data_IF_515500689743
#
_entry.id   IF_515500689743
#
_cell.length_a   1.000
_cell.length_b   1.000
_cell.length_c   1.000
_cell.angle_alpha   90.00
_cell.angle_beta   90.00
_cell.angle_gamma   90.00
#
_symmetry.space_group_name_H-M   'P 1'
#
loop_
_entity.id
_entity.type
_entity.pdbx_description
1 polymer ?
#
# COMPACT_ATOMS: atom_id res chain seq x y z
N UNK A 1 19.80 -6.76 -13.60
CA UNK A 1 19.07 -7.19 -13.09
C UNK A 1 18.37 -8.43 -13.07
N UNK A 2 18.09 -8.70 -11.32
CA UNK A 2 17.94 -9.97 -10.99
C UNK A 2 16.59 -10.70 -11.43
N UNK A 3 16.21 -11.73 -12.67
CA UNK A 3 15.15 -12.12 -13.21
C UNK A 3 14.12 -12.97 -11.85
N UNK A 4 14.98 -13.94 -11.39
CA UNK A 4 14.36 -14.17 -9.66
C UNK A 4 13.49 -13.03 -8.58
N UNK A 5 13.83 -11.81 -8.65
CA UNK A 5 13.22 -10.91 -8.32
C UNK A 5 11.86 -10.71 -8.35
N UNK A 6 12.00 -10.21 -9.81
CA UNK A 6 10.45 -10.11 -10.67
C UNK A 6 9.98 -11.24 -10.68
N UNK A 7 9.77 -12.40 -10.72
CA UNK A 7 9.16 -13.09 -11.29
C UNK A 7 8.13 -13.68 -9.44
N UNK A 8 9.34 -13.88 -8.33
CA UNK A 8 8.51 -13.45 -6.86
C UNK A 8 7.64 -12.00 -6.88
N UNK A 9 7.94 -10.66 -7.31
CA UNK A 9 6.85 -9.51 -7.14
C UNK A 9 5.64 -10.14 -8.05
N UNK A 10 5.61 -10.77 -9.15
CA UNK A 10 4.47 -11.05 -9.93
C UNK A 10 3.59 -11.79 -9.37
N UNK A 11 4.05 -13.07 -8.31
CA UNK A 11 3.35 -13.48 -7.39
C UNK A 11 2.65 -13.34 -6.67
N UNK A 12 2.65 -11.65 -6.04
CA UNK A 12 2.21 -11.03 -5.34
C UNK A 12 0.70 -10.50 -5.93
N UNK A 13 0.81 -10.86 -7.72
CA UNK A 13 -0.56 -10.22 -8.36
C UNK A 13 -1.51 -10.97 -9.31
N UNK A 14 -2.36 -12.25 -8.36
CA UNK A 14 -2.58 -12.98 -9.09
C UNK A 14 -3.82 -13.46 -10.50
N UNK A 15 -3.79 -11.85 -10.88
CA UNK A 15 -4.62 -11.65 -12.02
C UNK A 15 -3.94 -11.73 -13.46
N UNK A 16 -2.39 -11.33 -13.00
CA UNK A 16 -1.03 -11.32 -14.14
C UNK A 16 -1.29 -12.84 -14.54
N UNK A 17 -1.87 -13.86 -13.64
CA UNK A 17 -1.83 -15.19 -14.33
C UNK A 17 -3.10 -15.77 -15.52
N UNK A 18 -3.88 -14.43 -15.18
CA UNK A 18 -4.79 -14.29 -15.93
C UNK A 18 -4.89 -13.18 -17.23
N UNK A 19 -4.49 -12.44 -16.87
CA UNK A 19 -4.12 -11.57 -18.31
C UNK A 19 -3.05 -10.69 -18.42
N UNK A 20 -2.75 -10.56 -19.55
CA UNK A 20 -1.31 -9.40 -19.82
C UNK A 20 -2.11 -8.01 -19.53
N UNK A 21 -2.28 -7.68 -18.34
CA UNK A 21 -2.37 -6.32 -17.91
C UNK A 21 -1.72 -4.77 -18.23
N UNK A 22 -2.11 -4.52 -19.60
CA UNK A 22 -1.08 -3.14 -19.70
C UNK A 22 -1.80 -2.05 -19.20
N UNK A 23 -2.63 -1.97 -18.08
CA UNK A 23 -3.08 -0.52 -18.00
C UNK A 23 -3.06 -0.58 -16.54
N UNK A 24 -1.65 -0.60 -15.76
CA UNK A 24 -1.34 -0.21 -14.68
C UNK A 24 -1.09 1.02 -14.47
N UNK A 25 -0.97 1.90 -15.29
CA UNK A 25 -0.97 3.89 -15.28
C UNK A 25 -2.19 4.25 -14.99
N UNK A 26 -3.38 3.52 -15.43
CA UNK A 26 -4.45 3.93 -14.89
C UNK A 26 -5.10 3.50 -13.65
N UNK A 27 -5.25 2.26 -13.33
CA UNK A 27 -5.40 1.46 -12.70
C UNK A 27 -4.80 0.42 -12.19
N UNK A 28 -3.89 1.13 -11.17
CA UNK A 28 -2.77 -0.17 -10.32
C UNK A 28 -3.65 -1.33 -9.45
N UNK A 29 -2.55 -2.49 -9.90
CA UNK A 29 -2.76 -3.62 -9.03
C UNK A 29 -2.34 -3.51 -7.51
N UNK A 30 -3.20 -4.50 -6.53
CA UNK A 30 -2.85 -4.57 -5.31
C UNK A 30 -2.17 -5.21 -5.31
N UNK A 31 -1.08 -5.50 -4.49
CA UNK A 31 -0.41 -6.45 -4.06
C UNK A 31 -0.96 -7.69 -3.49
N UNK A 32 -0.90 -8.75 -2.96
CA UNK A 32 -1.30 -9.97 -2.00
C UNK A 32 -0.83 -9.58 -0.96
N UNK A 33 -0.13 -9.25 -0.30
CA UNK A 33 1.00 -8.22 0.97
C UNK A 33 0.09 -6.75 1.59
N UNK A 34 -0.66 -5.99 0.35
CA UNK A 34 -1.18 -5.19 0.80
C UNK A 34 -2.91 -5.40 1.02
N UNK A 35 -3.17 -6.35 0.54
CA UNK A 35 -4.57 -6.78 0.79
C UNK A 35 -4.64 -7.21 2.33
N UNK A 36 -3.33 -8.30 2.57
CA UNK A 36 -3.27 -8.67 3.79
C UNK A 36 -3.69 -8.01 5.15
N UNK A 37 -2.46 -7.01 4.63
CA UNK A 37 -2.72 -5.98 6.15
C UNK A 37 -4.20 -4.79 6.03
N UNK A 38 -4.80 -4.73 4.79
CA UNK A 38 -5.63 -3.83 4.94
C UNK A 38 -7.03 -5.19 5.96
N UNK A 39 -6.90 -6.36 5.32
CA UNK A 39 -7.42 -7.39 6.39
C UNK A 39 -7.34 -7.22 7.78
N UNK A 40 -6.11 -7.01 8.14
CA UNK A 40 -5.68 -7.00 9.62
C UNK A 40 -5.84 -6.02 10.22
N UNK A 41 -5.84 -4.92 9.43
CA UNK A 41 -5.88 -3.47 9.69
C UNK A 41 -7.79 -2.98 10.37
N UNK A 42 -8.32 -3.79 9.18
CA UNK A 42 -10.05 -3.25 9.19
C UNK A 42 -10.67 -4.44 10.69
N UNK A 43 -10.23 -5.84 10.82
CA UNK A 43 -10.20 -6.99 11.47
C UNK A 43 -10.64 -6.31 13.18
N UNK A 44 -8.79 -5.53 13.29
CA UNK A 44 -8.43 -5.11 14.42
C UNK A 44 -8.93 -3.87 14.67
N UNK A 45 -10.06 -2.99 14.03
CA UNK A 45 -10.71 -1.92 14.08
C UNK A 45 -11.81 -2.19 14.66
N UNK A 46 -12.87 -3.64 13.89
CA UNK A 46 -14.18 -3.99 13.99
C UNK A 46 -14.08 -4.86 15.24
N UNK A 47 -12.92 -5.37 16.19
CA UNK A 47 -12.89 -6.12 16.78
C UNK A 47 -12.78 -5.89 18.29
N UNK A 48 -11.62 -4.54 18.00
CA UNK A 48 -11.13 -3.58 19.59
C UNK A 48 -12.31 -2.34 19.52
N UNK A 49 -12.51 -1.78 18.11
CA UNK A 49 -13.24 -0.51 18.87
C UNK A 49 -12.15 0.53 18.21
N UNK A 50 -11.95 1.84 18.45
CA UNK A 50 -11.32 2.96 18.58
C UNK A 50 -10.60 3.44 20.06
N UNK A 51 -10.16 1.65 20.18
CA UNK A 51 -9.41 1.97 21.63
C UNK A 51 -8.26 2.96 21.84
N UNK A 52 -7.72 2.85 20.53
CA UNK A 52 -6.39 3.75 20.68
C UNK A 52 -6.80 4.59 19.32
N UNK A 53 -6.65 6.09 20.14
CA UNK A 53 -7.25 7.12 18.78
C UNK A 53 -6.62 7.67 18.23
N UNK A 54 -5.31 7.31 18.33
CA UNK A 54 -4.08 7.55 17.48
C UNK A 54 -3.70 6.57 16.51
N UNK A 55 -4.12 5.68 16.54
CA UNK A 55 -3.83 4.32 15.53
C UNK A 55 -3.45 4.97 14.02
N UNK A 56 -4.74 5.44 13.39
CA UNK A 56 -4.87 6.60 11.91
C UNK A 56 -3.67 7.62 12.12
N UNK A 57 -2.91 8.26 12.93
CA UNK A 57 -1.45 8.85 12.62
C UNK A 57 -0.60 8.17 12.82
N UNK A 58 -0.47 6.83 13.62
CA UNK A 58 0.90 5.90 13.52
C UNK A 58 1.29 4.89 12.22
N UNK A 59 -0.61 4.85 11.93
CA UNK A 59 -0.38 3.84 10.27
C UNK A 59 0.02 5.05 9.15
N UNK A 60 -0.16 6.57 9.03
CA UNK A 60 -0.40 7.59 8.45
C UNK A 60 1.62 7.90 8.47
N UNK A 61 1.89 7.61 9.77
CA UNK A 61 3.26 7.94 9.99
C UNK A 61 4.60 7.12 9.69
N UNK A 62 4.22 5.57 9.40
CA UNK A 62 4.53 4.81 8.87
C UNK A 62 4.51 4.66 7.22
N UNK A 63 3.50 5.03 6.54
CA UNK A 63 3.00 5.60 5.25
C UNK A 63 4.11 6.47 4.56
N UNK A 64 4.08 7.46 5.76
CA UNK A 64 5.01 8.71 5.21
C UNK A 64 6.21 8.31 5.10
N UNK A 65 6.77 7.83 5.84
CA UNK A 65 8.53 7.37 6.13
C UNK A 65 9.18 6.64 4.65
N UNK A 66 7.85 5.31 4.77
CA UNK A 66 8.21 4.82 3.22
C UNK A 66 8.59 5.32 2.32
N UNK A 67 7.43 6.56 2.20
CA UNK A 67 7.88 7.18 0.48
C UNK A 67 8.08 8.02 0.63
N UNK A 68 8.32 9.07 1.81
CA UNK A 68 9.86 9.71 1.88
C UNK A 68 10.94 9.53 1.17
N UNK A 69 11.16 7.71 1.51
CA UNK A 69 12.83 7.29 1.28
C UNK A 69 12.27 7.24 -0.62
N UNK A 70 11.34 7.05 -0.97
CA UNK A 70 10.81 6.70 -2.67
C UNK A 70 11.13 7.97 -3.25
N UNK A 71 10.90 9.23 -2.53
CA UNK A 71 10.57 10.67 -3.52
C UNK A 71 11.84 11.39 -3.16
N UNK A 72 12.58 10.81 -1.80
CA UNK A 72 13.91 11.73 -1.55
C UNK A 72 13.19 13.20 -0.89
N UNK A 73 12.06 13.14 0.03
CA UNK A 73 11.62 13.81 1.33
C UNK A 73 11.75 13.98 2.60
N UNK A 74 11.16 14.89 3.46
CA UNK A 74 10.82 14.47 4.80
C UNK A 74 9.51 14.10 4.78
N UNK A 75 9.33 13.07 5.90
CA UNK A 75 8.27 12.68 6.15
C UNK A 75 7.26 14.08 6.30
N UNK A 76 7.49 15.06 7.03
CA UNK A 76 6.85 16.33 6.84
C UNK A 76 5.91 17.17 6.11
N UNK A 77 6.76 16.65 4.76
CA UNK A 77 6.61 17.53 3.33
C UNK A 77 5.74 16.42 2.50
N UNK A 78 5.00 15.60 3.57
CA UNK A 78 3.71 14.49 2.45
C UNK A 78 2.55 14.71 3.47
N UNK A 79 1.43 14.98 2.52
CA UNK A 79 0.42 15.02 2.27
C UNK A 79 -0.23 13.66 1.90
N UNK A 80 -1.32 12.80 2.49
CA UNK A 80 -2.27 11.92 2.11
C UNK A 80 -3.62 12.95 1.36
N UNK A 81 -4.10 12.84 0.22
CA UNK A 81 -5.14 13.11 -0.14
C UNK A 81 -5.76 11.39 -1.24
N UNK A 82 -7.20 11.86 -1.34
CA UNK A 82 -8.26 11.00 -2.14
C UNK A 82 -7.86 10.23 -2.99
N UNK A 83 -7.17 11.11 -4.05
CA UNK A 83 -6.54 10.93 -5.56
C UNK A 83 -5.68 12.27 -5.64
N UNK A 84 -4.97 11.95 -7.02
CA UNK A 84 -4.76 13.25 -8.02
C UNK A 84 -5.42 14.37 -7.90
N UNK A 85 -6.67 14.10 -7.97
CA UNK A 85 -7.58 15.10 -8.40
C UNK A 85 -7.76 16.16 -7.14
N UNK A 86 -7.86 16.05 -6.19
CA UNK A 86 -7.78 15.99 -4.82
C UNK A 86 -7.11 16.82 -3.97
#
# INVERSE_FOLDING_TARGET
MNQGAFKKLREEFPVLRKYAYLNTAAYGLLPLRAIKRLQEAVVKFCSEGPVDSNLENKVLLEARNEISKLINCKPEEIAFTTSTTT
#
